data_IF_794078501610
#
_entry.id   IF_794078501610
#
_cell.length_a   1.000
_cell.length_b   1.000
_cell.length_c   1.000
_cell.angle_alpha   90.00
_cell.angle_beta   90.00
_cell.angle_gamma   90.00
#
_symmetry.space_group_name_H-M   'P 1'
#
loop_
_entity.id
_entity.type
_entity.pdbx_description
1 polymer ?
#
# COMPACT_ATOMS: atom_id res chain seq x y z
N UNK A 1 90.49 -32.55 -15.13
CA UNK A 1 90.09 -31.72 -14.01
C UNK A 1 89.52 -32.91 -12.86
N UNK A 2 89.31 -33.68 -13.60
CA UNK A 2 88.45 -34.78 -13.01
C UNK A 2 88.81 -35.61 -11.99
N UNK A 3 89.89 -36.13 -12.37
CA UNK A 3 90.95 -37.31 -11.83
C UNK A 3 91.77 -37.16 -10.42
N UNK A 4 91.95 -35.48 -9.86
CA UNK A 4 92.35 -35.50 -8.97
C UNK A 4 91.09 -35.63 -7.39
N UNK A 5 90.04 -35.30 -8.26
CA UNK A 5 88.86 -35.00 -7.02
C UNK A 5 88.58 -36.27 -6.63
N UNK A 6 88.31 -37.49 -7.29
CA UNK A 6 88.20 -38.82 -7.04
C UNK A 6 89.07 -39.52 -6.43
N UNK A 7 90.80 -39.15 -6.39
CA UNK A 7 91.35 -40.09 -5.34
C UNK A 7 91.72 -39.27 -4.02
N UNK A 8 90.98 -37.68 -3.82
CA UNK A 8 90.59 -37.66 -2.26
C UNK A 8 89.69 -38.26 -1.73
N UNK A 9 88.53 -38.93 -1.73
CA UNK A 9 87.21 -38.95 -1.93
C UNK A 9 87.65 -40.24 -1.58
N UNK A 10 88.50 -41.15 -2.18
CA UNK A 10 88.99 -42.52 -1.73
C UNK A 10 90.15 -43.00 -0.74
N UNK A 11 90.60 -41.61 -0.15
CA UNK A 11 91.85 -41.70 0.78
C UNK A 11 91.25 -41.47 1.72
N UNK A 12 90.32 -40.43 2.06
CA UNK A 12 89.13 -40.19 3.04
C UNK A 12 88.10 -40.83 3.52
N UNK A 13 87.67 -42.21 2.63
CA UNK A 13 86.82 -43.18 3.10
C UNK A 13 87.52 -43.96 3.40
N UNK A 14 88.69 -44.47 2.75
CA UNK A 14 89.82 -45.45 3.77
C UNK A 14 90.16 -45.17 5.01
N UNK A 15 90.21 -44.23 5.65
CA UNK A 15 90.30 -43.60 7.21
C UNK A 15 89.13 -43.39 8.02
N UNK A 16 88.14 -43.81 8.08
CA UNK A 16 86.84 -44.08 8.29
C UNK A 16 86.90 -45.59 9.08
N UNK A 17 87.34 -46.07 9.83
CA UNK A 17 87.11 -47.01 10.49
C UNK A 17 85.37 -47.20 11.70
N UNK A 18 84.59 -47.11 10.54
CA UNK A 18 83.39 -47.56 11.41
C UNK A 18 83.37 -48.85 12.20
N UNK A 19 83.72 -48.54 13.65
CA UNK A 19 83.39 -49.80 14.33
C UNK A 19 81.96 -49.94 14.78
N UNK A 20 81.35 -51.09 14.77
CA UNK A 20 79.46 -51.30 14.96
C UNK A 20 79.65 -51.19 16.39
N UNK A 21 78.92 -49.90 16.58
CA UNK A 21 78.85 -50.51 18.12
C UNK A 21 77.16 -51.17 18.31
N UNK A 22 77.70 -52.47 18.72
CA UNK A 22 76.80 -53.18 19.24
C UNK A 22 75.70 -52.63 20.13
N UNK A 23 74.80 -52.03 19.64
CA UNK A 23 73.37 -52.07 20.87
C UNK A 23 72.63 -52.61 20.27
N UNK A 24 72.32 -53.81 21.35
CA UNK A 24 71.41 -54.59 20.81
C UNK A 24 69.66 -54.17 20.15
N UNK A 25 69.42 -54.25 19.58
CA UNK A 25 68.27 -53.57 18.69
C UNK A 25 67.15 -53.67 19.68
N UNK A 26 66.73 -54.30 20.11
CA UNK A 26 65.89 -54.81 21.39
C UNK A 26 66.29 -53.80 22.67
N UNK A 27 66.63 -53.21 22.84
CA UNK A 27 67.33 -52.24 23.97
C UNK A 27 66.73 -50.79 23.18
N UNK A 28 66.62 -50.72 22.51
CA UNK A 28 66.71 -49.52 21.40
C UNK A 28 65.35 -49.19 21.27
N UNK A 29 64.42 -50.20 20.50
CA UNK A 29 63.34 -50.48 20.45
C UNK A 29 62.44 -50.72 21.85
N UNK A 30 62.94 -51.32 22.90
CA UNK A 30 61.97 -50.97 24.33
C UNK A 30 61.72 -49.45 24.39
N UNK A 31 63.57 -48.94 24.56
CA UNK A 31 63.11 -47.70 25.17
C UNK A 31 62.31 -46.51 24.06
N UNK A 32 62.42 -46.81 23.08
CA UNK A 32 61.51 -46.10 22.25
C UNK A 32 60.03 -46.42 22.26
N UNK A 33 59.42 -47.60 22.46
CA UNK A 33 58.24 -48.35 22.27
C UNK A 33 57.82 -47.67 23.99
N UNK A 34 58.45 -47.48 25.13
CA UNK A 34 58.31 -47.06 26.30
C UNK A 34 57.90 -45.48 26.52
N UNK A 35 58.81 -44.73 25.30
CA UNK A 35 58.30 -43.62 25.46
C UNK A 35 57.23 -42.91 24.44
N UNK A 36 56.98 -43.98 23.38
CA UNK A 36 55.37 -43.87 22.66
C UNK A 36 54.52 -44.65 23.80
N UNK A 37 54.51 -45.53 24.26
CA UNK A 37 53.64 -46.03 25.13
C UNK A 37 53.23 -45.03 26.20
N UNK A 38 54.72 -44.56 26.95
CA UNK A 38 54.03 -43.47 27.97
C UNK A 38 54.27 -41.89 27.47
N UNK A 39 53.89 -41.57 26.58
CA UNK A 39 53.68 -40.39 25.80
C UNK A 39 52.22 -40.54 26.36
N UNK A 40 51.80 -39.89 27.37
CA UNK A 40 50.51 -39.97 27.52
C UNK A 40 49.92 -38.94 26.84
N UNK A 41 49.23 -39.13 25.99
CA UNK A 41 48.35 -38.64 25.23
C UNK A 41 47.82 -37.70 25.86
N UNK A 42 47.97 -36.71 26.08
CA UNK A 42 47.10 -35.65 26.73
C UNK A 42 45.48 -35.34 26.24
N UNK A 43 44.79 -36.93 26.31
CA UNK A 43 43.03 -36.62 26.35
C UNK A 43 43.17 -35.29 26.70
N UNK A 44 43.48 -34.52 26.20
CA UNK A 44 42.38 -32.96 27.14
C UNK A 44 41.21 -33.34 27.17
N UNK A 45 40.83 -33.84 28.50
CA UNK A 45 39.59 -34.73 29.23
C UNK A 45 38.91 -33.25 29.07
N UNK A 46 38.01 -32.93 28.25
CA UNK A 46 37.44 -31.82 28.23
C UNK A 46 36.71 -31.75 29.31
N UNK A 47 37.04 -30.81 30.47
CA UNK A 47 36.72 -30.35 31.76
C UNK A 47 35.36 -30.28 31.69
N UNK A 48 34.83 -30.70 32.87
CA UNK A 48 33.26 -31.00 32.50
C UNK A 48 32.58 -29.64 32.49
N UNK A 49 33.47 -28.55 33.10
CA UNK A 49 33.01 -27.18 32.40
C UNK A 49 32.73 -27.09 31.25
N UNK A 50 34.28 -27.39 30.10
CA UNK A 50 33.76 -27.14 28.86
C UNK A 50 32.73 -27.80 28.45
N UNK A 51 31.72 -28.60 29.27
CA UNK A 51 30.53 -29.48 28.72
C UNK A 51 29.34 -28.61 28.53
N UNK A 52 29.74 -28.05 29.93
CA UNK A 52 28.26 -26.95 30.71
C UNK A 52 28.62 -25.70 29.74
N UNK A 53 29.59 -25.44 29.49
CA UNK A 53 29.96 -24.31 28.66
C UNK A 53 29.43 -23.71 27.43
N UNK A 54 29.78 -25.39 26.53
CA UNK A 54 29.07 -25.55 25.02
C UNK A 54 27.96 -25.41 25.40
N UNK A 55 27.28 -26.20 26.15
CA UNK A 55 25.51 -26.31 26.28
C UNK A 55 24.77 -24.82 26.67
N UNK A 56 25.47 -24.20 27.66
CA UNK A 56 25.07 -22.72 27.85
C UNK A 56 25.10 -22.10 26.27
N UNK A 57 26.11 -21.83 25.94
CA UNK A 57 26.40 -21.23 24.27
C UNK A 57 25.32 -22.04 23.40
N UNK A 58 25.02 -23.00 23.46
CA UNK A 58 23.65 -23.02 22.43
C UNK A 58 22.89 -22.82 23.21
N UNK A 59 22.67 -22.86 24.15
CA UNK A 59 21.01 -22.17 24.51
C UNK A 59 20.81 -21.07 24.37
N UNK A 60 22.42 -19.82 24.89
CA UNK A 60 22.25 -18.88 24.49
C UNK A 60 21.63 -18.35 23.00
N UNK A 61 22.82 -19.14 21.89
CA UNK A 61 22.57 -19.17 20.39
C UNK A 61 21.07 -19.58 19.89
N UNK A 62 20.24 -20.28 20.81
CA UNK A 62 19.54 -20.77 20.74
C UNK A 62 17.99 -19.33 21.46
N UNK A 63 18.43 -18.84 21.78
CA UNK A 63 17.52 -17.81 22.83
C UNK A 63 17.81 -16.71 21.78
N UNK A 64 18.81 -16.38 21.82
CA UNK A 64 18.92 -14.88 20.44
C UNK A 64 18.32 -15.61 19.43
N UNK A 65 18.60 -16.62 18.98
CA UNK A 65 18.11 -16.97 16.93
C UNK A 65 16.53 -16.90 17.45
N UNK A 66 15.69 -17.53 18.18
CA UNK A 66 14.17 -16.82 18.82
C UNK A 66 13.94 -15.67 18.95
N UNK A 67 14.83 -14.81 19.85
CA UNK A 67 14.73 -13.19 19.78
C UNK A 67 14.84 -12.47 18.39
N UNK A 68 16.00 -12.81 17.87
CA UNK A 68 16.11 -12.43 16.46
C UNK A 68 14.72 -12.87 15.24
N UNK A 69 14.31 -13.92 15.46
CA UNK A 69 13.39 -14.38 14.51
C UNK A 69 11.83 -13.95 15.18
N UNK A 70 12.06 -13.61 16.22
CA UNK A 70 10.47 -12.91 16.16
C UNK A 70 10.31 -11.26 16.18
N UNK A 71 11.67 -10.83 16.84
CA UNK A 71 11.88 -9.35 16.20
C UNK A 71 11.94 -9.41 14.33
N UNK A 72 12.04 -10.29 13.85
CA UNK A 72 11.68 -10.28 12.20
C UNK A 72 10.67 -10.59 11.79
N UNK A 73 9.68 -11.27 12.85
CA UNK A 73 8.43 -11.88 12.24
C UNK A 73 7.72 -10.79 12.93
N UNK A 74 7.84 -9.94 13.96
CA UNK A 74 7.01 -9.25 14.48
C UNK A 74 6.15 -8.40 13.39
N UNK A 75 5.35 -7.86 13.15
CA UNK A 75 4.49 -7.35 12.06
C UNK A 75 4.63 -5.92 12.48
N UNK A 76 5.63 -4.95 11.87
CA UNK A 76 5.81 -3.65 12.23
C UNK A 76 4.32 -3.08 12.23
N UNK A 77 4.28 -2.29 13.15
CA UNK A 77 3.10 -1.77 12.81
C UNK A 77 2.76 -1.00 11.64
N UNK A 78 1.68 -1.00 10.90
CA UNK A 78 1.56 -0.45 10.09
C UNK A 78 1.82 1.50 10.45
N UNK A 79 2.54 1.91 9.82
CA UNK A 79 2.15 3.45 9.57
C UNK A 79 1.00 3.88 8.43
N UNK A 80 0.34 4.57 9.00
CA UNK A 80 -0.86 5.04 8.29
C UNK A 80 -0.60 6.98 7.88
N UNK A 81 -0.36 7.36 6.43
CA UNK A 81 -0.03 8.43 6.03
C UNK A 81 -1.98 9.30 5.85
N UNK A 82 -2.26 10.14 6.00
CA UNK A 82 -3.32 11.19 6.09
C UNK A 82 -3.40 11.93 5.30
N UNK A 83 -4.34 12.66 4.20
CA UNK A 83 -3.95 13.24 3.35
C UNK A 83 -5.74 14.06 3.26
N UNK A 84 -5.30 15.56 3.40
CA UNK A 84 -6.91 16.02 3.52
C UNK A 84 -6.56 17.31 2.42
N UNK A 85 -8.05 17.55 1.56
CA UNK A 85 -7.76 18.38 0.81
C UNK A 85 -8.65 19.31 1.36
N UNK A 86 -8.05 20.78 1.32
CA UNK A 86 -9.12 22.16 2.03
C UNK A 86 -10.22 22.19 0.87
N UNK A 87 -11.30 22.82 1.57
CA UNK A 87 -12.61 23.40 1.07
C UNK A 87 -12.08 24.12 -0.01
N UNK A 88 -12.65 23.98 -1.33
CA UNK A 88 -12.15 24.44 -2.73
C UNK A 88 -11.23 24.62 -3.02
N UNK A 89 -10.51 22.94 -2.83
CA UNK A 89 -8.81 22.88 -3.46
C UNK A 89 -9.10 21.35 -3.55
N UNK A 90 -8.62 21.06 -4.83
CA UNK A 90 -8.49 20.11 -5.22
C UNK A 90 -6.82 19.21 -4.83
N UNK A 91 -6.64 17.90 -4.54
CA UNK A 91 -5.11 17.16 -4.10
C UNK A 91 -4.37 16.36 -5.10
N UNK A 92 -4.27 15.60 -5.43
CA UNK A 92 -3.78 14.76 -6.63
C UNK A 92 -2.82 13.77 -5.08
N UNK A 93 -3.24 12.50 -5.01
CA UNK A 93 -2.13 11.94 -4.26
C UNK A 93 -1.83 10.60 -5.44
N UNK A 94 -0.57 10.32 -4.90
CA UNK A 94 0.41 9.02 -5.58
C UNK A 94 -0.01 7.91 -4.42
N UNK A 95 -0.71 6.72 -4.41
CA UNK A 95 -0.35 6.08 -3.38
C UNK A 95 0.61 5.25 -4.08
N UNK A 96 1.32 4.32 -2.59
CA UNK A 96 2.41 3.23 -2.63
C UNK A 96 2.45 2.20 -3.69
N UNK A 97 1.25 1.84 -4.62
CA UNK A 97 1.12 0.80 -5.55
C UNK A 97 1.05 1.73 -7.04
N UNK A 98 0.87 2.73 -7.15
CA UNK A 98 1.02 3.93 -7.99
C UNK A 98 -0.67 3.96 -8.54
N UNK A 99 -1.41 3.75 -7.66
CA UNK A 99 -2.66 4.36 -8.28
C UNK A 99 -3.00 5.50 -7.74
N UNK A 100 -3.53 6.70 -8.68
CA UNK A 100 -3.46 7.79 -8.15
C UNK A 100 -4.75 8.02 -8.21
N UNK A 101 -5.14 9.17 -6.85
CA UNK A 101 -6.26 9.71 -6.39
C UNK A 101 -6.32 10.92 -6.35
N UNK A 102 -7.27 11.65 -6.70
CA UNK A 102 -7.61 12.78 -7.23
C UNK A 102 -8.93 13.27 -5.57
N UNK A 103 -8.47 13.99 -4.83
CA UNK A 103 -9.40 14.40 -3.42
C UNK A 103 -9.84 15.45 -4.02
N UNK A 104 -11.16 15.81 -3.94
CA UNK A 104 -11.93 16.88 -4.48
C UNK A 104 -12.25 17.70 -2.63
N UNK A 105 -12.51 19.27 -2.40
CA UNK A 105 -12.49 19.82 -1.61
C UNK A 105 -13.58 18.96 -0.51
N UNK A 106 -13.04 19.35 0.81
CA UNK A 106 -13.27 18.63 2.23
C UNK A 106 -13.17 17.10 1.96
N UNK A 107 -12.24 16.72 1.65
CA UNK A 107 -11.64 15.22 1.71
C UNK A 107 -10.60 14.67 2.73
N UNK A 108 -10.81 13.72 2.91
CA UNK A 108 -9.93 12.88 3.47
C UNK A 108 -9.17 11.73 3.12
N UNK A 109 -7.95 11.05 3.00
CA UNK A 109 -7.81 9.86 3.09
C UNK A 109 -7.00 9.52 3.78
N UNK A 110 -7.18 8.42 4.18
CA UNK A 110 -5.82 7.41 4.75
C UNK A 110 -5.59 5.98 4.41
N UNK A 111 -4.19 5.58 4.11
CA UNK A 111 -3.56 4.98 3.56
C UNK A 111 -2.50 3.96 4.69
N UNK A 112 -2.09 3.17 4.41
CA UNK A 112 -0.76 2.35 4.76
C UNK A 112 0.45 2.60 4.25
N UNK A 113 1.83 3.32 4.59
CA UNK A 113 2.76 3.43 4.28
C UNK A 113 3.33 2.70 2.86
N UNK A 114 2.81 1.09 3.42
CA UNK A 114 3.24 0.22 2.38
C UNK A 114 1.74 -0.83 2.46
N UNK A 115 1.06 -1.01 1.62
CA UNK A 115 -0.16 -1.95 1.29
C UNK A 115 0.37 -3.60 2.04
N UNK A 116 -0.80 -4.01 2.65
CA UNK A 116 -0.27 -5.58 3.14
C UNK A 116 0.07 -6.26 1.65
N UNK A 117 0.13 -7.64 2.29
CA UNK A 117 0.62 -8.77 0.91
C UNK A 117 -0.83 -9.65 0.63
N UNK A 118 -1.43 -8.90 0.42
CA UNK A 118 -3.01 -9.75 0.18
C UNK A 118 -3.91 -8.57 -0.18
N UNK A 119 -3.58 -7.48 -0.01
CA UNK A 119 -4.82 -6.22 -0.32
C UNK A 119 -4.13 -4.79 -0.44
N UNK A 120 -4.85 -3.81 -0.90
CA UNK A 120 -4.68 -2.89 -0.87
C UNK A 120 -5.75 -1.74 -0.16
N UNK A 121 -5.80 -1.55 0.81
CA UNK A 121 -7.28 -1.19 1.91
C UNK A 121 -6.66 0.43 2.26
N UNK A 122 -7.68 1.31 1.87
CA UNK A 122 -7.62 2.68 2.33
C UNK A 122 -8.93 2.94 2.98
N UNK A 123 -8.95 4.00 3.39
CA UNK A 123 -9.97 4.71 4.28
C UNK A 123 -10.57 6.64 3.84
N UNK A 124 -11.65 6.41 2.97
CA UNK A 124 -12.15 7.56 2.49
C UNK A 124 -13.56 8.46 3.12
N UNK A 125 -13.41 10.06 3.42
CA UNK A 125 -14.22 10.59 3.67
C UNK A 125 -14.18 11.82 2.84
N UNK A 126 -15.56 11.91 2.04
CA UNK A 126 -15.45 12.85 1.14
C UNK A 126 -15.61 12.65 -0.05
N UNK A 127 -15.38 13.00 -1.06
CA UNK A 127 -15.26 13.06 -2.46
C UNK A 127 -14.05 12.79 -3.11
N UNK A 128 -13.86 11.62 -4.02
CA UNK A 128 -12.61 11.10 -4.16
C UNK A 128 -12.57 10.20 -5.79
N UNK A 129 -11.90 10.86 -6.72
CA UNK A 129 -11.46 9.68 -8.02
C UNK A 129 -10.25 9.02 -7.88
N UNK A 130 -10.75 7.91 -8.34
CA UNK A 130 -9.86 6.66 -8.11
C UNK A 130 -9.11 6.25 -9.51
N UNK A 131 -8.19 6.49 -10.38
CA UNK A 131 -7.43 5.35 -11.13
C UNK A 131 -6.98 4.73 -10.39
N UNK A 132 -7.50 2.98 -10.43
CA UNK A 132 -6.47 2.50 -9.54
C UNK A 132 -5.98 1.38 -10.50
N UNK A 133 -4.39 1.36 -10.56
CA UNK A 133 -3.02 0.32 -11.06
C UNK A 133 -3.66 -0.86 -11.53
N UNK A 134 -3.93 -1.65 -12.10
CA UNK A 134 -4.38 -3.27 -12.64
C UNK A 134 -3.91 -4.03 -11.85
N UNK A 135 -4.31 -4.66 -10.64
CA UNK A 135 -3.60 -5.81 -9.98
C UNK A 135 -4.73 -7.08 -9.34
N UNK A 136 -4.86 -8.15 -10.81
CA UNK A 136 -5.97 -8.80 -9.94
C UNK A 136 -5.64 -9.74 -8.96
N UNK A 137 -4.69 -10.20 -8.66
CA UNK A 137 -3.89 -10.82 -7.10
C UNK A 137 -4.20 -10.25 -5.65
N UNK A 138 -4.29 -8.74 -6.46
CA UNK A 138 -3.90 -8.17 -5.10
C UNK A 138 -4.93 -6.96 -5.23
N UNK A 139 -6.44 -7.17 -4.51
CA UNK A 139 -7.77 -6.58 -4.61
C UNK A 139 -7.62 -5.42 -4.25
N UNK A 140 -7.82 -3.78 -4.45
CA UNK A 140 -7.84 -2.46 -3.99
C UNK A 140 -9.38 -2.27 -3.19
N UNK A 141 -9.01 -1.75 -2.19
CA UNK A 141 -10.49 -1.91 -1.09
C UNK A 141 -10.51 -0.30 -0.87
N UNK A 142 -11.93 0.26 -1.06
CA UNK A 142 -11.95 1.59 -0.15
C UNK A 142 -12.79 1.07 0.80
N UNK A 143 -12.64 1.63 1.66
CA UNK A 143 -13.54 1.58 3.09
C UNK A 143 -14.13 2.79 3.44
N UNK A 144 -15.82 2.73 3.31
CA UNK A 144 -16.43 3.61 3.91
C UNK A 144 -17.52 3.60 5.13
N UNK A 145 -18.38 4.72 5.67
CA UNK A 145 -19.18 4.56 6.39
C UNK A 145 -20.16 3.09 6.05
N UNK A 146 -20.23 1.92 6.75
CA UNK A 146 -21.33 0.74 6.54
C UNK A 146 -21.28 -0.04 5.29
N UNK A 147 -19.86 0.10 4.32
CA UNK A 147 -19.75 -0.06 3.34
C UNK A 147 -18.47 -0.52 2.90
N UNK A 148 -17.68 -1.36 2.22
CA UNK A 148 -16.62 -1.32 1.28
C UNK A 148 -16.66 -1.05 -0.49
N UNK A 149 -16.17 -0.77 -1.06
CA UNK A 149 -16.02 -0.79 -2.57
C UNK A 149 -14.80 -1.38 -2.89
N UNK A 150 -14.48 -2.42 -3.61
CA UNK A 150 -13.53 -3.22 -3.97
C UNK A 150 -13.21 -3.64 -5.65
N UNK A 151 -12.14 -3.21 -5.94
CA UNK A 151 -11.92 -3.15 -7.16
C UNK A 151 -10.47 -3.93 -7.95
N UNK A 152 -10.21 -3.91 -9.04
CA UNK A 152 -8.98 -4.75 -9.45
C UNK A 152 -7.65 -4.14 -9.99
N UNK A 153 -8.51 -3.05 -11.03
CA UNK A 153 -8.02 -2.04 -11.73
C UNK A 153 -8.79 -1.28 -12.34
N UNK A 154 -9.53 -0.37 -12.03
CA UNK A 154 -10.49 0.54 -12.19
C UNK A 154 -10.44 2.29 -12.22
N UNK A 155 -11.16 2.43 -13.07
CA UNK A 155 -11.88 4.31 -12.67
C UNK A 155 -12.44 4.33 -12.56
N UNK A 156 -13.34 4.98 -11.30
CA UNK A 156 -14.20 5.62 -10.36
C UNK A 156 -14.28 6.45 -9.55
N UNK A 157 -15.42 7.17 -9.19
CA UNK A 157 -15.73 7.99 -8.32
C UNK A 157 -16.40 8.02 -6.86
N UNK A 158 -16.27 8.43 -6.19
CA UNK A 158 -17.01 8.06 -4.50
C UNK A 158 -17.24 9.78 -4.71
N UNK A 159 -18.56 9.54 -3.69
CA UNK A 159 -19.14 10.26 -2.92
C UNK A 159 -19.61 9.66 -1.48
N UNK A 160 -18.85 10.18 -0.13
CA UNK A 160 -18.96 9.48 0.70
C UNK A 160 -19.29 10.60 1.87
N UNK A 161 -19.40 11.69 1.98
CA UNK A 161 -19.78 12.81 2.54
C UNK A 161 -19.92 12.56 4.25
N UNK A 162 -19.77 12.85 5.11
CA UNK A 162 -20.12 12.40 6.83
C UNK A 162 -21.69 12.90 6.79
N UNK A 163 -21.75 14.26 6.17
CA UNK A 163 -23.40 15.25 6.64
C UNK A 163 -24.34 14.88 5.90
N UNK A 164 -23.86 13.75 4.88
CA UNK A 164 -24.96 12.63 4.06
C UNK A 164 -25.82 11.48 4.13
N UNK A 165 -26.64 11.32 3.95
CA UNK A 165 -27.60 10.47 4.42
C UNK A 165 -27.33 8.77 3.12
N UNK A 166 -26.29 9.32 2.28
CA UNK A 166 -26.37 8.32 0.89
C UNK A 166 -24.48 8.76 0.95
N UNK A 167 -24.22 7.51 0.11
CA UNK A 167 -22.61 7.04 -0.50
C UNK A 167 -23.24 6.84 -1.76
N UNK A 168 -22.64 7.92 -2.76
CA UNK A 168 -22.27 7.86 -4.42
C UNK A 168 -21.13 6.76 -4.71
N UNK A 169 -21.59 5.89 -5.67
CA UNK A 169 -20.34 5.46 -6.42
C UNK A 169 -20.44 4.85 -7.85
N UNK A 170 -19.78 5.72 -8.77
CA UNK A 170 -20.06 6.06 -10.07
C UNK A 170 -18.77 5.34 -10.57
N UNK A 171 -19.26 4.33 -11.65
CA UNK A 171 -18.05 3.77 -12.09
C UNK A 171 -17.54 4.45 -14.07
N UNK A 172 -16.40 4.91 -13.81
CA UNK A 172 -16.42 5.32 -15.67
C UNK A 172 -15.88 4.19 -16.21
N UNK A 173 -14.44 3.06 -15.70
CA UNK A 173 -13.61 1.98 -16.65
C UNK A 173 -13.84 0.81 -15.68
N UNK A 174 -13.65 0.20 -16.12
CA UNK A 174 -13.42 -1.28 -15.42
C UNK A 174 -14.57 -2.11 -14.60
N UNK A 175 -14.75 -2.59 -13.48
CA UNK A 175 -15.44 -3.07 -12.71
C UNK A 175 -15.70 -2.88 -11.48
N UNK A 176 -16.30 -2.83 -10.34
CA UNK A 176 -16.82 -2.30 -9.32
C UNK A 176 -17.52 -3.34 -8.60
N UNK A 177 -17.04 -4.21 -7.43
CA UNK A 177 -18.08 -4.90 -6.40
C UNK A 177 -18.24 -3.71 -4.91
N UNK A 178 -19.25 -3.84 -5.00
CA UNK A 178 -20.00 -3.43 -3.29
C UNK A 178 -20.72 -4.21 -3.04
N UNK A 179 -19.82 -4.13 -0.92
CA UNK A 179 -20.02 -4.38 -0.34
C UNK A 179 -20.63 -4.09 1.23
N UNK A 180 -21.80 -4.10 1.53
CA UNK A 180 -22.34 -3.78 2.69
C UNK A 180 -21.64 -4.52 3.87
N UNK A 181 -21.47 -3.80 5.03
CA UNK A 181 -21.30 -4.37 6.64
C UNK A 181 -22.22 -4.69 7.05
N UNK A 182 -23.60 -4.90 6.44
CA UNK A 182 -24.47 -6.06 6.98
C UNK A 182 -24.65 -7.35 6.56
N UNK A 183 -23.48 -7.48 5.29
CA UNK A 183 -23.96 -9.05 4.49
C UNK A 183 -22.19 -9.65 5.13
N UNK A 184 -22.67 -10.64 5.76
CA UNK A 184 -21.41 -11.60 5.92
C UNK A 184 -20.57 -12.30 4.86
N UNK A 185 -21.67 -12.52 3.99
CA UNK A 185 -21.34 -13.33 2.40
C UNK A 185 -19.95 -12.73 1.96
N UNK A 186 -18.90 -13.74 1.28
CA UNK A 186 -17.95 -13.38 0.57
C UNK A 186 -18.76 -12.82 -1.03
N UNK A 187 -19.40 -13.22 -1.21
CA UNK A 187 -20.30 -12.53 -2.75
C UNK A 187 -20.38 -11.12 -2.80
N UNK A 188 -20.32 -10.25 -3.69
CA UNK A 188 -20.87 -8.68 -3.46
C UNK A 188 -22.07 -8.76 -3.60
N UNK A 189 -22.59 -7.42 -2.79
CA UNK A 189 -24.08 -7.12 -2.84
C UNK A 189 -24.73 -6.51 -4.25
N UNK A 190 -23.90 -5.99 -5.22
CA UNK A 190 -23.64 -5.34 -6.07
C UNK A 190 -22.37 -5.23 -6.76
N UNK A 191 -22.21 -5.56 -8.55
CA UNK A 191 -21.39 -5.34 -9.43
C UNK A 191 -21.90 -4.15 -10.63
N UNK A 192 -20.97 -2.95 -10.36
CA UNK A 192 -21.68 -1.82 -11.56
C UNK A 192 -20.59 -2.37 -12.84
N UNK A 193 -21.30 -1.89 -13.94
CA UNK A 193 -20.70 -1.57 -15.19
C UNK A 193 -20.26 -0.35 -15.42
N UNK A 194 -19.56 -0.04 -16.53
CA UNK A 194 -19.01 1.28 -16.69
C UNK A 194 -20.42 2.13 -17.12
N UNK A 195 -20.72 3.28 -16.99
CA UNK A 195 -21.96 4.07 -17.16
C UNK A 195 -23.09 4.15 -15.87
N UNK A 196 -22.71 3.38 -14.91
CA UNK A 196 -23.96 3.16 -13.71
C UNK A 196 -23.40 3.70 -12.28
N UNK A 197 -24.30 4.27 -11.82
CA UNK A 197 -23.53 4.79 -10.35
C UNK A 197 -24.70 3.74 -9.00
N UNK A 198 -23.95 3.88 -8.47
CA UNK A 198 -24.80 3.02 -7.12
C UNK A 198 -25.05 4.11 -5.88
N UNK A 199 -26.45 3.97 -5.47
CA UNK A 199 -26.25 5.29 -4.10
C UNK A 199 -26.81 3.90 -3.10
N UNK A 200 -25.96 4.23 -1.88
CA UNK A 200 -26.35 3.41 -0.75
C UNK A 200 -27.03 4.05 -0.06
N UNK A 201 -27.99 4.18 1.02
CA UNK A 201 -28.39 4.40 1.81
C UNK A 201 -27.77 4.27 3.28
N UNK A 202 -27.24 4.96 4.35
CA UNK A 202 -26.69 4.85 5.09
C UNK A 202 -27.69 4.01 6.76
N UNK A 203 -28.73 4.53 6.48
CA UNK A 203 -29.80 3.67 7.04
C UNK A 203 -30.62 2.78 7.09
N UNK A 204 -30.72 2.62 5.74
CA UNK A 204 -31.78 0.96 5.36
C UNK A 204 -30.38 0.32 5.00
N UNK A 205 -29.65 0.45 4.65
CA UNK A 205 -28.43 -0.77 3.95
C UNK A 205 -28.57 -1.01 2.54
N UNK A 206 -29.43 -0.26 2.23
CA UNK A 206 -30.03 -0.93 0.91
C UNK A 206 -29.05 0.22 -0.11
N UNK A 207 -28.34 -0.60 -1.55
CA UNK A 207 -28.42 0.12 -2.63
C UNK A 207 -29.55 -0.28 -4.23
N UNK A 208 -28.91 1.08 -4.32
CA UNK A 208 -30.24 1.09 -5.74
C UNK A 208 -28.81 1.74 -6.62
N UNK A 209 -28.77 0.82 -7.90
CA UNK A 209 -28.46 1.25 -9.24
C UNK A 209 -28.87 1.70 -10.47
N UNK A 210 -28.11 2.85 -10.50
CA UNK A 210 -29.13 3.63 -12.11
C UNK A 210 -27.76 4.02 -13.13
N UNK A 211 -28.00 3.82 -14.39
CA UNK A 211 -27.04 4.32 -15.60
C UNK A 211 -26.94 5.63 -15.16
N UNK A 212 -26.18 6.24 -15.54
CA UNK A 212 -25.67 7.84 -15.54
C UNK A 212 -24.52 8.07 -16.42
N UNK A 213 -24.78 9.90 -16.70
CA UNK A 213 -23.56 10.31 -17.15
C UNK A 213 -22.25 10.24 -16.65
N UNK A 214 -21.14 9.45 -16.47
CA UNK A 214 -19.64 9.80 -15.88
C UNK A 214 -19.30 11.16 -16.02
N UNK A 215 -19.46 11.72 -16.90
CA UNK A 215 -18.89 12.92 -16.87
C UNK A 215 -19.43 14.25 -16.06
N UNK A 216 -20.92 13.73 -15.80
CA UNK A 216 -21.50 14.55 -14.57
C UNK A 216 -20.70 14.37 -13.26
N UNK A 217 -19.91 13.23 -13.14
CA UNK A 217 -19.71 12.83 -11.78
C UNK A 217 -18.04 13.11 -11.84
N UNK A 218 -17.42 13.07 -12.51
CA UNK A 218 -15.72 13.51 -12.47
C UNK A 218 -15.34 14.46 -13.31
N UNK A 219 -16.70 15.93 -13.84
CA UNK A 219 -16.12 16.87 -14.28
C UNK A 219 -15.63 17.63 -13.34
N UNK A 220 -15.81 17.65 -11.96
CA UNK A 220 -15.27 18.23 -10.65
C UNK A 220 -13.81 18.43 -10.69
N UNK A 221 -12.65 17.07 -11.68
CA UNK A 221 -11.43 17.02 -11.82
C UNK A 221 -10.57 18.19 -12.93
N UNK A 222 -11.50 18.06 -14.13
CA UNK A 222 -10.75 18.98 -14.81
C UNK A 222 -11.56 20.33 -14.46
N UNK A 223 -12.45 20.90 -14.28
CA UNK A 223 -13.44 21.96 -14.09
C UNK A 223 -13.89 22.38 -15.17
N UNK A 224 -14.15 21.26 -16.18
CA UNK A 224 -14.84 21.44 -17.55
C UNK A 224 -16.83 20.41 -16.70
N UNK A 225 -17.58 21.55 -16.90
CA UNK A 225 -18.95 21.21 -16.78
C UNK A 225 -19.89 20.55 -18.32
N UNK A 226 -20.09 19.63 -18.65
CA UNK A 226 -21.09 19.34 -19.82
C UNK A 226 -22.33 18.64 -18.99
N UNK A 227 -23.07 19.91 -19.30
CA UNK A 227 -24.91 20.01 -19.03
C UNK A 227 -25.48 20.13 -19.62
N UNK A 228 -26.54 18.59 -20.16
CA UNK A 228 -26.96 18.46 -21.72
C UNK A 228 -28.46 17.51 -21.05
N UNK A 229 -29.29 18.16 -21.89
CA UNK A 229 -30.79 18.01 -21.24
C UNK A 229 -30.83 17.55 -19.59
N UNK A 230 -30.27 18.13 -18.23
CA UNK A 230 -30.46 17.46 -17.25
C UNK A 230 -31.31 18.61 -16.52
N UNK A 231 -31.88 18.46 -15.49
CA UNK A 231 -32.58 19.73 -14.85
C UNK A 231 -31.90 20.50 -14.05
N UNK A 232 -32.13 22.26 -13.95
CA UNK A 232 -31.41 22.74 -12.98
C UNK A 232 -31.29 22.05 -11.39
N UNK A 233 -31.81 21.54 -10.77
CA UNK A 233 -31.75 20.85 -9.62
C UNK A 233 -30.29 20.08 -10.01
N UNK A 234 -30.26 19.27 -10.44
CA UNK A 234 -29.45 18.71 -10.84
C UNK A 234 -27.68 19.26 -10.87
N UNK A 235 -27.82 20.21 -12.04
CA UNK A 235 -27.02 21.24 -11.64
C UNK A 235 -26.43 21.61 -10.69
N UNK A 236 -27.30 22.53 -9.98
CA UNK A 236 -26.64 22.86 -8.58
C UNK A 236 -26.01 21.62 -7.76
N UNK A 237 -27.22 20.71 -7.74
CA UNK A 237 -26.41 19.66 -6.64
C UNK A 237 -24.91 19.33 -7.09
N UNK A 238 -24.63 19.09 -8.69
CA UNK A 238 -22.80 19.03 -9.02
C UNK A 238 -22.69 20.28 -8.88
N UNK A 239 -22.84 21.64 -8.95
CA UNK A 239 -22.32 22.80 -8.12
C UNK A 239 -21.71 22.80 -6.80
N UNK A 240 -22.81 22.12 -6.09
CA UNK A 240 -22.84 21.96 -4.40
C UNK A 240 -21.10 21.35 -4.40
N UNK A 241 -21.21 19.86 -4.65
CA UNK A 241 -20.00 19.59 -4.82
C UNK A 241 -18.81 20.03 -5.70
N UNK A 242 -19.07 20.55 -6.44
CA UNK A 242 -17.75 20.88 -6.73
C UNK A 242 -16.95 21.93 -6.27
N UNK A 243 -17.94 22.96 -5.59
CA UNK A 243 -17.48 24.23 -5.32
C UNK A 243 -17.79 24.35 -3.68
N UNK A 244 -17.94 22.98 -2.77
CA UNK A 244 -18.36 22.75 -1.86
C UNK A 244 -19.28 24.34 -1.35
N UNK A 245 -20.52 24.30 -1.56
CA UNK A 245 -21.26 25.35 -1.05
C UNK A 245 -22.85 24.47 -1.22
N UNK A 246 -23.93 25.68 -0.39
CA UNK A 246 -25.14 24.85 -0.81
C UNK A 246 -25.75 25.88 -1.28
N UNK A 247 -27.35 25.49 -1.92
CA UNK A 247 -27.80 26.23 -2.86
C UNK A 247 -29.58 25.98 -2.14
N UNK A 248 -29.77 27.59 -1.90
CA UNK A 248 -31.25 27.75 -1.03
C UNK A 248 -31.55 28.28 -1.94
N UNK A 249 -32.89 27.93 -2.45
CA UNK A 249 -33.84 28.33 -3.75
C UNK A 249 -34.79 28.97 -2.82
N UNK A 250 -35.27 30.23 -3.66
CA UNK A 250 -36.44 30.74 -2.93
C UNK A 250 -38.24 30.09 -3.64
N UNK A 251 -37.54 29.84 -4.99
CA UNK A 251 -38.80 28.91 -5.78
C UNK A 251 -38.38 27.69 -6.57
N UNK A 252 -38.50 26.07 -5.87
CA UNK A 252 -38.53 24.70 -5.99
C UNK A 252 -39.16 24.21 -7.47
N UNK A 253 -39.81 25.04 -7.81
CA UNK A 253 -40.33 24.84 -9.19
C UNK A 253 -39.04 25.30 -10.42
N UNK A 254 -38.00 25.91 -9.83
CA UNK A 254 -36.80 26.15 -10.60
C UNK A 254 -36.06 25.16 -11.08
N UNK A 255 -36.15 23.77 -9.88
CA UNK A 255 -35.18 22.93 -9.90
C UNK A 255 -35.63 21.63 -11.16
N UNK A 256 -36.70 22.00 -11.53
CA UNK A 256 -37.22 21.41 -12.69
C UNK A 256 -36.94 21.36 -14.45
N UNK A 257 -36.67 22.72 -14.62
CA UNK A 257 -36.03 23.27 -14.98
C UNK A 257 -35.06 22.63 -16.28
N UNK A 258 -34.72 22.02 -17.13
CA UNK A 258 -34.40 21.41 -18.09
C UNK A 258 -32.94 22.44 -19.03
N UNK A 259 -31.93 22.43 -18.45
CA UNK A 259 -30.76 23.41 -18.72
C UNK A 259 -29.73 22.42 -19.98
N UNK A 260 -29.13 22.71 -20.78
CA UNK A 260 -27.86 22.41 -21.45
C UNK A 260 -27.08 23.55 -21.58
N UNK A 261 -25.74 23.44 -21.02
CA UNK A 261 -24.61 24.31 -20.80
C UNK A 261 -23.39 23.52 -20.75
N UNK A 262 -22.46 24.19 -21.41
CA UNK A 262 -20.77 24.15 -21.03
C UNK A 262 -20.04 24.85 -20.81
N UNK A 263 -19.54 24.63 -19.84
CA UNK A 263 -18.10 25.54 -18.87
C UNK A 263 -16.90 24.30 -19.34
N UNK A 264 -15.95 25.41 -19.87
CA UNK A 264 -14.44 24.46 -20.59
C UNK A 264 -13.49 25.88 -20.16
N UNK A 265 -13.52 26.29 -19.29
CA UNK A 265 -12.41 27.62 -18.90
C UNK A 265 -12.17 27.59 -17.74
N UNK A 266 -12.21 26.53 -16.86
CA UNK A 266 -12.36 26.67 -15.29
C UNK A 266 -13.48 27.77 -14.39
N UNK A 267 -14.65 28.42 -15.51
CA UNK A 267 -15.44 29.22 -15.03
C UNK A 267 -15.32 29.24 -13.03
N UNK A 268 -15.02 30.14 -12.25
CA UNK A 268 -15.66 30.02 -10.93
C UNK A 268 -17.15 29.94 -10.90
N UNK A 269 -17.77 29.62 -9.27
CA UNK A 269 -18.92 29.32 -9.08
C UNK A 269 -19.92 30.44 -9.63
N UNK A 270 -19.16 31.37 -9.34
CA UNK A 270 -19.53 32.74 -9.57
C UNK A 270 -20.14 33.56 -11.50
N UNK A 271 -18.96 33.04 -12.00
CA UNK A 271 -19.52 33.14 -13.43
C UNK A 271 -20.49 31.89 -14.21
N UNK A 272 -20.39 30.87 -13.52
CA UNK A 272 -21.58 29.74 -13.96
C UNK A 272 -22.73 30.50 -13.49
N UNK A 273 -23.15 31.08 -12.42
CA UNK A 273 -24.08 31.42 -12.04
C UNK A 273 -24.74 32.56 -12.86
N UNK A 274 -23.83 33.85 -13.17
CA UNK A 274 -24.07 34.51 -13.81
C UNK A 274 -24.51 34.10 -14.97
N UNK A 275 -23.93 33.17 -16.04
CA UNK A 275 -24.04 32.30 -17.36
C UNK A 275 -25.45 31.90 -17.46
N UNK A 276 -25.98 31.00 -15.97
CA UNK A 276 -27.21 30.34 -16.11
C UNK A 276 -28.17 31.38 -15.75
N UNK A 277 -28.02 32.35 -15.30
CA UNK A 277 -28.84 33.39 -14.87
C UNK A 277 -29.51 34.21 -16.07
N UNK A 278 -28.92 34.37 -16.80
CA UNK A 278 -29.41 34.64 -18.45
C UNK A 278 -30.05 34.25 -18.91
N UNK A 279 -30.02 32.80 -18.98
CA UNK A 279 -31.24 31.63 -19.59
C UNK A 279 -31.84 31.59 -18.24
N UNK A 280 -32.05 31.10 -16.78
CA UNK A 280 -33.24 31.21 -15.86
C UNK A 280 -33.89 32.46 -15.44
N UNK A 281 -33.28 33.91 -15.45
CA UNK A 281 -34.05 34.82 -15.20
C UNK A 281 -34.12 34.95 -13.47
N UNK A 282 -32.81 34.61 -12.97
CA UNK A 282 -33.06 34.82 -11.44
C UNK A 282 -31.84 35.81 -10.95
N UNK A 283 -31.97 35.69 -9.57
CA UNK A 283 -30.93 36.51 -9.10
C UNK A 283 -30.40 35.74 -8.04
N UNK A 284 -28.97 35.93 -7.76
CA UNK A 284 -28.31 34.98 -7.28
C UNK A 284 -27.38 35.82 -5.98
N UNK A 285 -26.85 35.59 -4.48
CA UNK A 285 -26.58 36.30 -3.84
C UNK A 285 -25.80 34.80 -2.90
N UNK A 286 -24.48 35.13 -2.91
CA UNK A 286 -23.17 33.94 -2.27
C UNK A 286 -22.81 35.06 -0.44
N UNK A 287 -22.79 33.77 0.40
CA UNK A 287 -22.37 34.41 1.31
C UNK A 287 -21.97 33.32 2.65
N UNK A 288 -20.61 33.65 2.06
CA UNK A 288 -19.61 32.19 2.66
C UNK A 288 -19.93 30.67 1.63
N UNK A 289 -20.37 30.14 2.40
CA UNK A 289 -20.70 28.79 1.20
C UNK A 289 -22.44 28.34 1.14
N UNK A 290 -23.61 29.50 1.40
CA UNK A 290 -24.42 29.69 1.19
C UNK A 290 -24.74 30.65 -0.18
N UNK A 291 -25.58 29.75 -1.02
CA UNK A 291 -25.76 30.60 -2.50
C UNK A 291 -27.29 30.53 -2.21
N UNK A 292 -28.04 31.72 -2.40
CA UNK A 292 -29.31 32.35 -2.33
C UNK A 292 -29.66 32.73 -3.72
N UNK A 293 -30.53 31.40 -3.97
CA UNK A 293 -31.42 32.12 -5.49
C UNK A 293 -33.05 32.24 -5.30
N UNK A 294 -32.44 33.54 -5.95
CA UNK A 294 -34.25 34.49 -5.77
C UNK A 294 -35.09 34.83 -7.32
#
# INVERSE_FOLDING_TARGET
MSDIKNRRDEEIIGRIRFKPVKTEPDVVYDRLWQRVMNSDTIIMGVSSVWKYASIAASVALLVVSSFLYKMYTEPRPLAYLEVTSMIGSKTQVLLPDSTVVWLNGNSHIRYPEVFDSKTRQIELTGEAFFDVTENKEKPFIVNLEGMHVRVLGTEFNIWADPDSDLIETTLVEGSVALYTDTNSTPTPDEILVPGEQALFDKQSGSIEVRPVRTSSYTSWMTGDFFFEKITFGEILSVLERCFSVKFHLKNESMKDVFLTAQFTHKESLEEILSILQISMRYKFEIKDRDVYIR
#
